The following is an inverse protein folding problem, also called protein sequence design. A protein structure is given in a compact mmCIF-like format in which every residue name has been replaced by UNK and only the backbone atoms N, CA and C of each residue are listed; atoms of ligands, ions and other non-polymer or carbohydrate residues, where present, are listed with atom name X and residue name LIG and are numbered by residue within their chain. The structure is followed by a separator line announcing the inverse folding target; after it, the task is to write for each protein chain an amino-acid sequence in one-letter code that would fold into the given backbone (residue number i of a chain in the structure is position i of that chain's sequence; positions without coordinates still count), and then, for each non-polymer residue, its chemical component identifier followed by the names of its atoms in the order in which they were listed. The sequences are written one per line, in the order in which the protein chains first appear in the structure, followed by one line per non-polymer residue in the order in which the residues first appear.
data_IF_502648412491
#
_entry.id   IF_502648412491
#
_cell.length_a   1.000
_cell.length_b   1.000
_cell.length_c   1.000
_cell.angle_alpha   90.00
_cell.angle_beta   90.00
_cell.angle_gamma   90.00
#
_symmetry.space_group_name_H-M   'P 1'
#
loop_
_entity.id
_entity.type
_entity.pdbx_description
1 polymer ?
#
# COMPACT_ATOMS: atom_id res chain seq x y z
N UNK A 1 -10.02 -14.22 -0.29
CA UNK A 1 -11.04 -14.53 0.51
C UNK A 1 -10.88 -14.01 1.98
N UNK A 2 -10.97 -12.99 2.24
CA UNK A 2 -10.70 -12.83 3.67
C UNK A 2 -11.48 -11.98 4.33
N UNK A 3 -12.44 -12.27 4.73
CA UNK A 3 -14.08 -11.81 4.77
C UNK A 3 -14.94 -12.22 6.03
N UNK A 4 -14.49 -12.17 7.34
CA UNK A 4 -15.24 -12.28 8.01
C UNK A 4 -16.35 -10.95 8.13
N UNK A 5 -17.41 -10.74 7.79
CA UNK A 5 -18.27 -9.63 7.56
C UNK A 5 -17.60 -8.46 8.06
N UNK A 6 -18.50 -7.22 8.57
CA UNK A 6 -17.99 -6.23 8.95
C UNK A 6 -18.30 -5.65 10.23
N UNK A 7 -16.98 -5.91 11.12
CA UNK A 7 -16.89 -5.70 12.39
C UNK A 7 -17.08 -4.27 12.13
N UNK A 8 -17.47 -3.56 13.26
CA UNK A 8 -17.70 -2.18 13.70
C UNK A 8 -16.17 -1.54 14.09
N UNK A 9 -15.46 -0.84 13.86
CA UNK A 9 -14.78 -0.16 14.66
C UNK A 9 -14.46 -0.37 15.85
N UNK A 10 -13.44 -0.98 16.87
CA UNK A 10 -13.19 -1.04 17.56
C UNK A 10 -12.86 -0.22 18.07
N UNK A 11 -12.89 -0.08 19.74
CA UNK A 11 -11.91 1.10 20.66
C UNK A 11 -10.57 0.58 20.32
N UNK A 12 -9.80 -0.62 19.76
CA UNK A 12 -8.83 -0.78 19.47
C UNK A 12 -8.18 -0.30 18.17
N UNK A 13 -8.81 0.53 17.49
CA UNK A 13 -8.48 1.03 16.30
C UNK A 13 -7.88 2.71 16.36
N UNK A 14 -8.57 2.82 17.61
CA UNK A 14 -7.77 4.47 18.07
C UNK A 14 -6.88 4.29 19.10
N UNK A 15 -5.54 4.34 18.50
CA UNK A 15 -4.46 3.86 19.29
C UNK A 15 -3.91 5.34 20.62
N UNK A 16 -3.80 4.59 21.61
CA UNK A 16 -3.03 6.06 22.50
C UNK A 16 -1.30 6.94 21.95
N UNK A 17 -0.70 7.86 22.57
CA UNK A 17 -0.01 8.71 22.19
C UNK A 17 1.30 7.86 21.79
N UNK A 18 1.68 6.81 22.86
CA UNK A 18 2.63 6.13 23.28
C UNK A 18 2.80 5.01 21.90
N UNK A 19 1.25 4.14 21.64
CA UNK A 19 0.73 3.30 20.58
C UNK A 19 1.57 3.95 19.34
N UNK A 20 1.28 5.37 18.84
CA UNK A 20 0.86 6.36 17.94
C UNK A 20 2.75 6.58 17.31
N UNK A 21 3.26 6.68 18.71
CA UNK A 21 4.61 7.05 18.54
C UNK A 21 6.06 5.82 18.42
N UNK A 22 5.15 4.72 19.00
CA UNK A 22 5.68 3.36 18.00
C UNK A 22 5.73 2.85 16.66
N UNK A 23 4.36 3.27 16.62
CA UNK A 23 3.54 3.27 14.78
C UNK A 23 4.56 3.95 14.23
N UNK A 24 4.45 5.64 14.27
CA UNK A 24 5.69 6.15 13.60
C UNK A 24 7.06 6.03 13.66
N UNK A 25 7.44 5.03 14.47
CA UNK A 25 9.05 4.63 14.25
C UNK A 25 9.20 3.61 13.44
N UNK A 26 8.13 2.70 13.28
CA UNK A 26 8.13 1.60 12.27
C UNK A 26 7.68 2.11 11.44
N UNK A 27 6.59 2.65 10.80
CA UNK A 27 6.42 3.56 9.43
C UNK A 27 7.48 4.43 8.65
N UNK A 28 8.67 5.03 9.57
CA UNK A 28 9.83 5.79 9.04
C UNK A 28 10.80 4.80 9.20
N UNK A 29 11.01 3.59 9.31
CA UNK A 29 11.85 2.81 8.96
C UNK A 29 11.13 1.78 7.81
N UNK A 30 10.25 1.83 7.76
CA UNK A 30 9.22 1.01 6.80
C UNK A 30 10.03 1.99 5.50
N UNK A 31 9.62 3.09 5.52
CA UNK A 31 10.06 4.17 4.64
C UNK A 31 11.14 4.40 4.20
N UNK A 32 12.22 4.55 4.74
CA UNK A 32 14.08 4.13 4.43
C UNK A 32 14.22 2.96 3.64
N UNK A 33 13.57 1.75 4.41
CA UNK A 33 13.68 0.75 4.08
C UNK A 33 13.06 0.37 2.24
N UNK A 34 12.35 1.25 1.98
CA UNK A 34 11.59 1.42 0.53
C UNK A 34 12.43 2.06 -0.11
N UNK A 35 12.53 3.17 0.67
CA UNK A 35 13.65 4.20 -0.27
C UNK A 35 15.21 4.07 -0.56
N UNK A 36 15.77 2.94 0.15
CA UNK A 36 16.55 2.18 0.34
C UNK A 36 16.73 1.40 -0.94
N UNK A 37 15.81 0.43 -0.77
CA UNK A 37 15.94 -0.90 -1.77
C UNK A 37 15.81 -0.34 -3.33
N UNK A 38 14.85 0.91 -3.03
CA UNK A 38 14.36 1.41 -4.88
C UNK A 38 15.74 2.39 -5.09
N UNK A 39 16.97 2.85 -4.54
CA UNK A 39 17.52 2.98 -5.25
C UNK A 39 18.71 1.98 -5.94
N UNK A 40 18.19 1.25 -5.83
CA UNK A 40 18.74 -0.07 -6.66
C UNK A 40 18.30 -0.23 -7.94
N UNK A 41 16.76 -0.09 -8.38
CA UNK A 41 16.13 -0.08 -9.28
C UNK A 41 16.75 0.32 -10.48
N UNK A 42 16.64 -0.45 -11.22
CA UNK A 42 17.63 -0.36 -13.36
C UNK A 42 17.44 -1.76 -13.72
N UNK A 43 17.14 -1.61 -15.11
CA UNK A 43 17.35 -2.24 -15.87
C UNK A 43 18.21 -3.48 -15.52
N UNK A 44 17.67 -5.23 -15.34
CA UNK A 44 18.51 -5.97 -15.22
C UNK A 44 18.98 -6.51 -13.71
N UNK A 45 18.65 -5.52 -13.02
CA UNK A 45 18.04 -5.68 -11.19
C UNK A 45 17.30 -6.83 -11.14
N UNK A 46 17.45 -8.15 -10.03
CA UNK A 46 16.15 -8.88 -9.96
C UNK A 46 15.20 -8.33 -8.91
N UNK A 47 14.14 -8.72 -8.83
CA UNK A 47 13.33 -8.48 -7.67
C UNK A 47 13.81 -9.41 -6.23
N UNK A 48 14.80 -10.29 -6.08
CA UNK A 48 15.74 -10.69 -5.26
C UNK A 48 16.81 -9.93 -4.44
N UNK A 49 17.03 -9.04 -5.21
CA UNK A 49 17.86 -7.98 -4.91
C UNK A 49 17.40 -7.20 -4.26
N UNK A 50 16.22 -6.50 -5.17
CA UNK A 50 15.76 -5.15 -3.80
C UNK A 50 14.97 -6.18 -2.85
N UNK A 51 14.59 -7.43 -2.40
CA UNK A 51 13.66 -7.96 -1.58
C UNK A 51 15.20 -8.18 -0.27
N UNK A 52 16.61 -8.45 -0.88
CA UNK A 52 17.25 -8.36 -0.11
C UNK A 52 17.98 -7.16 0.56
N UNK A 53 17.90 -6.26 -0.46
CA UNK A 53 17.94 -4.81 -0.15
C UNK A 53 17.35 -4.24 1.38
N UNK A 54 15.89 -4.81 1.42
CA UNK A 54 15.03 -4.43 1.88
C UNK A 54 15.14 -4.86 3.34
N UNK A 55 15.11 -6.26 3.26
CA UNK A 55 15.24 -7.65 4.21
C UNK A 55 16.45 -7.04 5.13
N UNK A 56 17.81 -6.59 4.97
CA UNK A 56 19.26 -6.55 5.19
C UNK A 56 18.97 -5.09 5.69
N UNK A 57 18.59 -4.13 5.00
CA UNK A 57 18.01 -2.56 5.44
C UNK A 57 17.42 -2.69 7.23
N UNK A 58 16.20 -3.59 6.88
CA UNK A 58 15.07 -3.63 8.29
C UNK A 58 15.54 -4.28 8.94
N UNK A 59 16.66 -5.27 9.00
CA UNK A 59 17.45 -6.34 10.18
C UNK A 59 18.31 -5.92 11.21
N UNK A 60 19.30 -4.48 9.90
CA UNK A 60 20.50 -4.14 10.52
C UNK A 60 20.12 -2.56 11.34
N UNK A 61 18.29 -2.29 11.30
CA UNK A 61 17.90 -1.61 11.99
C UNK A 61 16.64 -2.23 13.53
N UNK A 62 16.81 -3.33 13.30
CA UNK A 62 16.37 -4.31 14.84
C UNK A 62 15.05 -4.33 14.35
N UNK A 63 13.99 -4.04 13.31
CA UNK A 63 13.26 -4.21 12.86
C UNK A 63 12.80 -5.73 12.13
N UNK A 64 12.08 -6.64 11.92
CA UNK A 64 11.48 -7.75 11.19
C UNK A 64 10.89 -7.24 10.16
N UNK A 65 10.84 -7.43 8.88
CA UNK A 65 10.11 -7.80 7.91
C UNK A 65 8.80 -8.35 7.72
N UNK A 66 7.61 -7.68 8.44
CA UNK A 66 6.30 -7.79 8.85
C UNK A 66 5.87 -9.38 7.28
N UNK A 67 6.26 -8.70 6.03
CA UNK A 67 5.84 -9.70 5.31
C UNK A 67 6.47 -11.48 5.38
N UNK A 68 7.58 -11.54 6.13
CA UNK A 68 8.10 -12.39 6.08
C UNK A 68 7.69 -13.52 6.96
N UNK A 69 7.02 -14.91 6.28
CA UNK A 69 6.41 -15.51 6.91
C UNK A 69 4.66 -15.29 7.03
N UNK A 70 4.32 -14.39 6.71
CA UNK A 70 3.00 -13.73 7.31
C UNK A 70 1.77 -14.74 6.12
N UNK A 71 1.21 -15.01 6.67
CA UNK A 71 0.59 -16.44 6.10
C UNK A 71 0.85 -16.89 5.15
N UNK A 72 2.16 -17.63 5.42
CA UNK A 72 3.30 -18.33 4.65
C UNK A 72 3.49 -17.25 3.42
N UNK A 73 3.78 -16.27 2.93
CA UNK A 73 4.35 -15.45 2.27
C UNK A 73 6.03 -15.25 2.45
N UNK A 74 6.54 -16.07 1.28
CA UNK A 74 8.02 -16.31 1.51
C UNK A 74 9.17 -15.41 1.72
N UNK A 75 9.22 -14.14 1.09
CA UNK A 75 9.50 -12.94 1.24
C UNK A 75 9.89 -11.77 1.88
N UNK A 76 10.36 -10.96 2.05
CA UNK A 76 10.60 -9.74 3.13
C UNK A 76 9.80 -8.50 3.07
N UNK A 77 9.70 -8.57 1.30
CA UNK A 77 8.72 -7.38 0.53
C UNK A 77 7.98 -8.24 -0.55
N UNK A 78 6.73 -7.47 -0.96
CA UNK A 78 6.51 -7.61 -2.21
C UNK A 78 6.74 -6.81 -3.59
N UNK A 79 6.73 -7.38 -4.54
CA UNK A 79 7.23 -6.73 -6.03
C UNK A 79 6.86 -7.34 -6.75
N UNK A 80 5.46 -5.87 -7.20
CA UNK A 80 4.44 -5.94 -8.43
C UNK A 80 5.19 -5.37 -9.97
N UNK A 81 5.32 -6.19 -10.67
CA UNK A 81 5.70 -5.70 -12.28
C UNK A 81 4.58 -5.65 -13.29
N UNK A 82 4.23 -4.57 -13.55
CA UNK A 82 3.79 -3.90 -14.80
C UNK A 82 2.15 -4.55 -14.03
N UNK A 83 1.98 -5.52 -15.07
CA UNK A 83 -0.02 -6.12 -14.71
C UNK A 83 -0.10 -6.21 -13.49
N UNK A 84 1.26 -6.75 -12.53
CA UNK A 84 1.22 -7.38 -11.54
C UNK A 84 0.63 -6.40 -10.12
N UNK A 85 -1.03 -6.44 -9.72
CA UNK A 85 -1.45 -5.72 -8.79
C UNK A 85 -0.88 -5.05 -7.34
N UNK A 86 -0.72 -6.53 -6.97
CA UNK A 86 0.08 -6.53 -5.44
C UNK A 86 0.39 -7.98 -5.50
N UNK A 87 1.24 -7.78 -4.30
CA UNK A 87 1.70 -9.31 -3.51
C UNK A 87 2.66 -10.00 -4.15
N UNK A 88 3.31 -9.75 -5.16
CA UNK A 88 3.88 -10.12 -6.35
C UNK A 88 5.40 -10.40 -5.26
N UNK A 89 5.27 -12.20 -5.66
CA UNK A 89 6.69 -12.50 -4.56
C UNK A 89 8.01 -12.35 -5.36
N UNK A 90 9.30 -11.71 -4.59
CA UNK A 90 10.36 -11.69 -5.35
C UNK A 90 11.05 -12.51 -5.68
N UNK A 91 11.79 -13.00 -6.62
CA UNK A 91 11.93 -14.13 -7.69
C UNK A 91 13.38 -13.40 -8.47
N UNK A 92 13.93 -14.34 -9.31
CA UNK A 92 15.34 -14.54 -10.14
C UNK A 92 14.92 -13.07 -11.49
N UNK A 93 13.20 -12.84 -11.47
CA UNK A 93 13.06 -11.97 -12.28
C UNK A 93 13.81 -10.35 -12.64
N UNK A 94 14.51 -10.41 -13.57
CA UNK A 94 15.12 -8.69 -14.66
C UNK A 94 14.01 -8.00 -14.58
N UNK A 95 14.01 -7.27 -13.84
CA UNK A 95 13.48 -5.49 -14.27
C UNK A 95 13.84 -5.27 -15.72
N UNK A 96 13.40 -4.61 -16.95
CA UNK A 96 13.44 -4.02 -18.12
C UNK A 96 13.47 -3.22 -18.44
N UNK A 97 14.35 -2.26 -19.25
CA UNK A 97 13.89 -0.64 -19.07
C UNK A 97 12.08 -0.79 -20.08
N UNK A 98 11.68 0.11 -19.24
CA UNK A 98 10.14 0.31 -19.93
C UNK A 98 9.09 -0.37 -18.85
N UNK A 99 9.88 -1.22 -17.69
CA UNK A 99 9.02 -1.78 -16.81
C UNK A 99 8.65 -0.39 -16.06
N UNK A 100 7.60 -0.81 -14.85
CA UNK A 100 7.16 -0.10 -13.46
C UNK A 100 7.44 -1.07 -13.07
N UNK A 101 7.56 -1.03 -11.30
CA UNK A 101 7.41 -1.74 -10.17
C UNK A 101 6.90 -1.14 -9.09
N UNK A 102 5.97 -1.87 -8.28
CA UNK A 102 5.87 -1.20 -7.09
C UNK A 102 7.05 -2.22 -6.26
N UNK A 103 7.02 -1.25 -4.80
CA UNK A 103 7.82 -2.16 -4.22
C UNK A 103 7.08 -1.73 -3.08
N UNK A 104 6.57 -2.43 -1.91
CA UNK A 104 5.60 -2.52 -0.79
C UNK A 104 6.67 -3.20 0.43
N UNK A 105 6.75 -2.24 1.41
CA UNK A 105 7.50 -2.64 2.96
C UNK A 105 6.78 -2.16 3.70
N UNK A 106 6.94 -3.63 4.52
CA UNK A 106 5.73 -3.44 5.78
C UNK A 106 7.43 -3.59 7.09
N UNK A 107 7.29 -2.69 7.68
CA UNK A 107 8.48 -2.61 9.35
C UNK A 107 7.64 -3.40 10.50
N UNK A 108 8.03 -4.34 11.41
CA UNK A 108 7.56 -4.93 12.46
C UNK A 108 8.78 -4.38 13.50
N UNK A 109 8.59 -3.53 14.32
CA UNK A 109 9.50 -2.91 15.42
C UNK A 109 8.82 -2.35 16.71
N UNK A 110 8.86 -3.05 18.07
CA UNK A 110 8.70 -2.26 19.13
C UNK A 110 7.00 -3.11 20.00
N UNK A 111 6.93 -3.97 18.68
CA UNK A 111 5.35 -4.55 18.99
C UNK A 111 4.22 -3.68 17.50
N UNK A 112 4.83 -3.48 17.02
CA UNK A 112 3.70 -2.78 15.71
C UNK A 112 4.45 -2.28 14.56
N UNK A 113 3.79 -2.46 13.03
CA UNK A 113 3.98 -2.62 11.94
C UNK A 113 3.69 -1.21 11.81
N UNK A 114 4.45 -0.73 10.40
CA UNK A 114 4.22 0.29 9.58
C UNK A 114 4.57 0.20 8.39
N UNK A 115 3.84 0.59 7.66
CA UNK A 115 3.39 -0.36 5.69
C UNK A 115 3.41 1.02 5.09
N UNK A 116 4.10 0.91 3.95
CA UNK A 116 4.15 1.99 2.69
C UNK A 116 4.36 1.07 1.61
N UNK A 117 4.03 1.35 0.75
CA UNK A 117 4.33 0.98 -0.74
C UNK A 117 4.53 2.29 -1.72
N UNK A 118 5.36 2.55 -2.94
CA UNK A 118 5.39 3.14 -4.01
C UNK A 118 5.74 2.73 -5.35
N UNK A 119 5.27 3.04 -6.69
CA UNK A 119 5.55 2.63 -8.07
C UNK A 119 6.61 3.40 -8.51
N UNK A 120 7.86 3.23 -8.90
CA UNK A 120 8.98 3.11 -10.20
C UNK A 120 9.00 3.10 -11.28
N UNK A 121 9.40 3.43 -11.83
CA UNK A 121 9.75 3.81 -13.51
C UNK A 121 11.21 2.90 -13.23
N UNK A 122 11.26 2.20 -14.64
CA UNK A 122 12.66 1.36 -14.34
C UNK A 122 13.02 1.85 -16.14
N UNK A 123 14.11 2.47 -15.80
CA UNK A 123 14.72 3.37 -16.80
C UNK A 123 13.47 4.34 -17.52
N UNK A 124 13.59 4.44 -18.77
CA UNK A 124 12.62 5.59 -19.88
C UNK A 124 11.05 4.81 -19.73
N UNK A 125 10.44 5.16 -18.88
CA UNK A 125 8.93 4.59 -19.64
C UNK A 125 8.21 5.08 -20.48
N UNK A 126 7.18 4.83 -21.31
CA UNK A 126 6.74 5.64 -22.10
C UNK A 126 5.50 6.94 -21.16
N UNK A 127 4.54 8.08 -22.12
CA UNK A 127 3.88 8.55 -21.24
C UNK A 127 2.73 8.15 -21.22
N UNK A 128 2.38 7.51 -21.34
CA UNK A 128 1.05 6.83 -20.48
C UNK A 128 1.40 6.02 -19.02
N UNK A 129 2.20 5.44 -19.33
CA UNK A 129 3.03 4.16 -17.76
C UNK A 129 3.59 5.89 -16.68
N UNK A 130 4.16 7.40 -17.25
CA UNK A 130 4.83 8.08 -16.60
C UNK A 130 3.11 8.84 -15.59
N UNK A 131 2.40 9.07 -16.71
CA UNK A 131 1.17 9.15 -16.47
C UNK A 131 0.42 8.68 -14.80
N UNK A 132 -0.08 7.28 -15.57
CA UNK A 132 -0.34 6.76 -14.65
C UNK A 132 0.38 6.40 -12.93
N UNK A 133 1.36 6.39 -13.20
CA UNK A 133 2.52 6.30 -11.91
C UNK A 133 2.03 7.92 -10.91
N UNK A 134 2.15 8.83 -11.82
CA UNK A 134 2.07 9.94 -11.16
C UNK A 134 0.56 10.37 -11.05
N UNK A 135 -0.44 9.99 -11.71
CA UNK A 135 -1.92 9.95 -11.50
C UNK A 135 -2.50 8.77 -9.88
N UNK A 136 -1.70 8.05 -9.69
CA UNK A 136 -2.15 6.87 -9.00
C UNK A 136 -1.62 7.48 -7.21
N UNK A 137 -0.20 8.47 -7.50
CA UNK A 137 0.39 8.93 -6.60
C UNK A 137 -1.00 10.41 -5.94
N UNK A 138 -1.28 10.75 -7.00
CA UNK A 138 -2.52 12.16 -6.51
C UNK A 138 -3.66 11.63 -6.28
N UNK A 139 -3.71 10.29 -6.70
CA UNK A 139 -5.14 10.10 -6.06
C UNK A 139 -5.38 9.92 -4.66
N UNK A 140 -3.93 8.93 -4.14
CA UNK A 140 -3.47 8.87 -2.83
C UNK A 140 -4.06 9.97 -2.20
N UNK A 141 -2.57 10.72 -2.37
CA UNK A 141 -2.46 12.50 -1.86
C UNK A 141 -3.90 13.17 -1.95
N UNK A 142 -4.75 12.87 -2.43
CA UNK A 142 -6.60 13.76 -2.51
C UNK A 142 -7.06 12.67 -1.58
N UNK A 143 -7.04 11.57 -1.57
CA UNK A 143 -7.63 10.31 -0.49
C UNK A 143 -7.32 10.94 0.80
N UNK A 144 -5.70 11.06 1.28
CA UNK A 144 -5.51 11.78 2.21
C UNK A 144 -5.66 13.08 3.13
N UNK A 145 -5.89 14.10 1.74
CA UNK A 145 -6.54 15.48 2.33
C UNK A 145 -7.87 15.10 2.66
N UNK A 146 -8.96 14.14 2.23
CA UNK A 146 -10.15 13.99 2.41
C UNK A 146 -10.38 13.74 4.17
N UNK A 147 -9.31 12.80 4.60
CA UNK A 147 -9.32 12.40 5.68
C UNK A 147 -9.98 13.62 6.92
N UNK A 148 -10.93 13.84 7.89
CA UNK A 148 -11.37 14.53 8.92
C UNK A 148 -12.15 13.48 9.91
N UNK A 149 -11.58 13.91 11.24
CA UNK A 149 -12.91 13.14 12.22
C UNK A 149 -14.01 13.52 11.87
N UNK A 150 -15.15 12.83 12.29
CA UNK A 150 -16.64 12.91 11.64
C UNK A 150 -16.88 12.44 10.59
N UNK A 151 -16.00 12.01 9.48
CA UNK A 151 -16.88 11.61 8.14
C UNK A 151 -16.31 10.35 7.94
N UNK A 152 -17.39 9.84 7.74
CA UNK A 152 -17.12 8.45 7.17
C UNK A 152 -15.96 7.93 6.23
N UNK A 153 -15.18 6.93 6.51
CA UNK A 153 -14.14 6.49 5.53
C UNK A 153 -14.35 6.47 4.18
N UNK A 154 -15.70 6.28 3.86
CA UNK A 154 -15.92 6.13 2.29
C UNK A 154 -15.81 7.30 1.55
N UNK A 155 -15.58 8.71 2.38
CA UNK A 155 -15.06 9.72 1.48
C UNK A 155 -13.93 9.47 1.28
N UNK A 156 -13.17 8.96 1.43
CA UNK A 156 -11.64 9.02 0.99
C UNK A 156 -11.99 7.76 -0.34
N UNK A 157 -12.50 6.93 -0.66
CA UNK A 157 -12.79 6.14 -1.71
C UNK A 157 -13.32 6.76 -3.03
N UNK A 158 -14.64 7.58 -2.34
CA UNK A 158 -15.32 8.66 -3.49
C UNK A 158 -14.33 9.56 -4.17
N UNK A 159 -13.75 10.20 -3.08
CA UNK A 159 -12.79 11.48 -3.82
C UNK A 159 -11.19 10.74 -4.77
N UNK A 160 -10.86 9.21 -4.63
CA UNK A 160 -9.84 8.58 -4.79
C UNK A 160 -10.71 8.33 -6.43
N UNK A 161 -11.54 7.58 -6.39
CA UNK A 161 -12.78 7.02 -7.65
C UNK A 161 -13.05 8.40 -8.23
N UNK A 162 -13.47 9.47 -8.17
CA UNK A 162 -13.71 10.14 -9.02
C UNK A 162 -12.52 10.80 -9.51
N UNK A 163 -11.62 10.81 -9.02
CA UNK A 163 -10.15 11.57 -9.25
C UNK A 163 -9.93 10.60 -10.51
N UNK A 164 -9.73 9.47 -10.88
CA UNK A 164 -9.07 8.08 -10.83
C UNK A 164 -10.38 8.18 -12.40
N UNK A 165 -11.43 8.40 -12.22
CA UNK A 165 -12.73 8.15 -13.17
C UNK A 165 -11.96 8.98 -14.54
N UNK A 166 -11.60 10.74 -14.28
CA UNK A 166 -11.22 11.85 -15.03
C UNK A 166 -10.42 11.19 -16.02
N UNK A 167 -9.70 10.21 -16.09
CA UNK A 167 -8.79 9.70 -16.80
C UNK A 167 -9.37 8.23 -17.51
N UNK A 168 -10.43 7.80 -17.18
CA UNK A 168 -10.56 5.94 -17.23
C UNK A 168 -9.83 5.13 -16.93
N UNK A 169 -9.29 5.15 -15.29
CA UNK A 169 -8.73 4.34 -15.34
C UNK A 169 -9.23 3.18 -14.34
N UNK A 170 -9.04 2.32 -14.03
CA UNK A 170 -9.55 1.25 -13.33
C UNK A 170 -9.18 1.47 -11.89
N UNK A 171 -10.17 1.31 -11.08
CA UNK A 171 -9.75 1.09 -9.66
C UNK A 171 -9.99 -0.17 -8.83
N UNK A 172 -9.26 -0.72 -8.39
CA UNK A 172 -9.56 -2.06 -7.97
C UNK A 172 -10.00 -1.81 -6.93
N UNK A 173 -10.81 -3.04 -6.47
CA UNK A 173 -11.79 -2.77 -5.17
C UNK A 173 -12.06 -3.90 -4.71
N UNK A 174 -11.48 -4.93 -4.77
CA UNK A 174 -11.30 -6.14 -3.90
C UNK A 174 -10.12 -6.04 -2.78
N UNK A 175 -8.80 -5.19 -2.92
CA UNK A 175 -7.64 -4.73 -2.21
C UNK A 175 -8.74 -3.66 -1.54
N UNK A 176 -7.96 -3.29 -0.29
CA UNK A 176 -8.40 -2.12 0.18
C UNK A 176 -7.50 -1.77 1.28
N UNK A 177 -6.93 -0.07 1.74
CA UNK A 177 -6.41 0.32 3.00
C UNK A 177 -7.49 -0.33 4.52
N UNK A 178 -6.50 -0.46 5.38
CA UNK A 178 -6.88 -1.01 6.23
C UNK A 178 -6.07 -0.56 7.72
N UNK A 179 -6.50 -1.36 8.88
CA UNK A 179 -6.33 -0.58 9.85
C UNK A 179 -4.96 -1.01 10.13
N UNK A 180 -4.20 -0.56 10.82
CA UNK A 180 -2.19 -0.94 10.83
C UNK A 180 -2.44 -0.30 12.29
N UNK A 181 -1.42 -1.33 12.93
CA UNK A 181 -0.89 -0.81 14.49
C UNK A 181 -0.19 -2.46 14.99
N UNK A 182 -0.26 -3.16 16.00
CA UNK A 182 -0.17 -4.11 16.98
C UNK A 182 -0.44 -5.27 16.09
N UNK A 183 -1.83 -5.17 15.28
CA UNK A 183 -2.06 -6.31 14.06
C UNK A 183 -1.17 -5.53 12.63
N UNK A 184 -0.62 -6.25 11.98
CA UNK A 184 -0.58 -6.05 10.65
C UNK A 184 -1.62 -5.42 9.88
N UNK A 185 -2.77 -6.37 9.78
CA UNK A 185 -4.07 -5.41 9.35
C UNK A 185 -5.28 -6.10 10.73
N UNK A 186 -5.99 -4.84 10.77
CA UNK A 186 -7.32 -5.45 11.56
C UNK A 186 -7.96 -4.95 10.30
N UNK A 187 -9.49 -5.18 11.22
CA UNK A 187 -10.64 -5.04 10.97
C UNK A 187 -10.79 -4.21 10.14
N UNK A 188 -10.47 -2.70 10.27
CA UNK A 188 -10.90 -1.81 9.66
C UNK A 188 -10.55 -1.62 8.06
N UNK A 189 -11.48 -1.63 7.52
CA UNK A 189 -11.60 -1.17 5.91
C UNK A 189 -11.48 -0.26 5.54
N UNK A 190 -10.58 0.64 4.69
CA UNK A 190 -10.07 1.76 4.27
C UNK A 190 -10.73 1.02 2.44
N UNK A 191 -11.81 1.73 2.14
CA UNK A 191 -12.43 1.51 0.34
C UNK A 191 -11.73 2.53 -0.27
N UNK A 192 -10.95 2.67 -1.56
CA UNK A 192 -10.43 3.33 -2.50
C UNK A 192 -11.14 3.63 -3.48
N UNK A 193 -13.03 3.46 -3.72
CA UNK A 193 -13.75 3.94 -4.54
C UNK A 193 -15.25 4.19 -3.58
N UNK A 194 -15.88 4.58 -4.10
CA UNK A 194 -17.35 5.04 -3.40
C UNK A 194 -18.46 3.94 -3.16
N UNK A 195 -18.07 3.27 -1.87
CA UNK A 195 -18.79 1.91 -1.33
C UNK A 195 -20.07 2.02 -0.47
N UNK A 196 -20.76 3.55 -0.89
CA UNK A 196 -21.60 3.76 0.28
C UNK A 196 -23.13 2.63 -0.04
N UNK A 197 -23.74 2.28 0.41
CA UNK A 197 -23.42 2.65 1.89
C UNK A 197 -22.80 1.67 3.27
N UNK A 198 -21.89 0.33 2.26
CA UNK A 198 -21.08 -0.41 3.25
C UNK A 198 -19.85 0.63 3.46
N UNK A 199 -19.28 0.25 4.70
CA UNK A 199 -18.23 1.09 4.89
C UNK A 199 -18.50 2.75 5.72
N UNK A 200 -19.28 2.78 6.24
CA UNK A 200 -19.50 4.23 6.58
C UNK A 200 -18.99 4.26 8.50
N UNK A 201 -17.67 3.63 9.04
CA UNK A 201 -17.11 3.60 9.74
C UNK A 201 -16.84 4.93 9.76
N UNK A 202 -17.11 5.83 11.04
CA UNK A 202 -16.92 7.31 11.86
C UNK A 202 -15.12 7.46 11.89
N UNK A 203 -14.64 8.15 10.59
CA UNK A 203 -13.04 8.70 11.07
C UNK A 203 -13.05 9.37 12.38
N UNK A 204 -12.04 9.00 13.25
CA UNK A 204 -11.82 9.47 14.94
C UNK A 204 -10.51 9.57 15.05
N UNK A 205 -10.28 10.64 16.06
CA UNK A 205 -8.66 11.31 16.02
C UNK A 205 -7.94 10.37 16.85
N UNK A 206 -7.14 9.85 16.29
CA UNK A 206 -5.97 8.48 17.40
C UNK A 206 -6.44 7.40 16.47
N UNK A 207 -7.35 7.18 15.07
CA UNK A 207 -6.91 6.14 14.54
C UNK A 207 -5.77 5.91 13.42
N UNK A 208 -4.93 4.98 13.44
CA UNK A 208 -3.95 4.77 12.29
C UNK A 208 -4.48 3.77 11.24
N UNK A 209 -4.42 3.92 9.89
CA UNK A 209 -4.59 3.00 8.74
C UNK A 209 -3.51 3.63 7.84
N UNK A 210 -3.97 2.79 6.60
CA UNK A 210 -3.19 2.28 5.01
C UNK A 210 -4.38 3.40 4.44
N UNK A 211 -3.57 4.21 3.21
CA UNK A 211 -4.23 4.39 2.08
C UNK A 211 -3.47 4.03 1.05
N UNK A 212 -3.98 3.19 0.17
CA UNK A 212 -3.24 2.37 -0.61
C UNK A 212 -4.06 2.22 -2.13
N UNK A 213 -4.56 2.98 -2.88
CA UNK A 213 -5.14 3.26 -3.78
C UNK A 213 -4.35 2.33 -5.19
N UNK A 214 -5.16 1.37 -5.72
CA UNK A 214 -4.69 0.44 -7.23
C UNK A 214 -5.21 0.73 -8.17
N UNK A 215 -4.55 1.65 -9.28
CA UNK A 215 -5.13 2.11 -10.21
C UNK A 215 -4.64 1.21 -11.42
N UNK A 216 -5.31 0.81 -12.88
CA UNK A 216 -4.99 0.29 -13.60
C UNK A 216 -5.29 1.10 -14.88
N UNK A 217 -4.76 0.86 -16.28
CA UNK A 217 -4.78 1.61 -17.50
C UNK A 217 -5.61 0.53 -18.27
N UNK A 218 -6.42 -0.43 -17.59
CA UNK A 218 -7.75 -1.60 -18.23
C UNK A 218 -8.45 -1.90 -17.06
N UNK A 219 -8.98 -2.96 -17.33
CA UNK A 219 -9.71 -3.85 -16.75
C UNK A 219 -9.61 -3.86 -15.11
N UNK A 220 -10.58 -3.61 -14.38
CA UNK A 220 -10.58 -4.07 -12.85
C UNK A 220 -10.45 -5.35 -12.31
N UNK A 221 -10.81 -6.39 -13.27
CA UNK A 221 -11.00 -7.91 -13.34
C UNK A 221 -9.24 -8.31 -12.81
N UNK A 222 -9.30 -9.39 -12.08
CA UNK A 222 -7.98 -9.33 -11.80
C UNK A 222 -8.00 -11.38 -11.42
N UNK A 223 -6.79 -12.06 -11.78
CA UNK A 223 -6.63 -13.38 -11.15
C UNK A 223 -5.35 -13.66 -10.50
N UNK A 224 -5.67 -14.56 -9.27
CA UNK A 224 -4.66 -14.55 -8.64
C UNK A 224 -3.87 -15.92 -9.07
N UNK A 225 -2.05 -15.94 -9.03
CA UNK A 225 -1.87 -17.26 -9.54
C UNK A 225 -1.86 -18.39 -8.77
N UNK A 226 -0.98 -18.92 -9.13
CA UNK A 226 -1.32 -20.64 -8.26
C UNK A 226 0.27 -20.40 -7.23
N UNK A 227 0.97 -19.64 -7.23
CA UNK A 227 1.42 -19.47 -5.93
C UNK A 227 1.10 -18.57 -5.01
N UNK A 228 -0.24 -18.19 -4.84
CA UNK A 228 -1.91 -18.27 -3.93
C UNK A 228 -1.41 -16.70 -3.53
N UNK A 229 -0.43 -15.82 -3.62
CA UNK A 229 -0.63 -14.60 -3.91
C UNK A 229 0.00 -13.53 -4.56
N UNK A 230 0.42 -14.25 -6.17
CA UNK A 230 0.35 -12.86 -6.91
C UNK A 230 -0.80 -12.48 -7.61
N UNK A 231 -1.51 -11.44 -8.11
CA UNK A 231 -2.69 -10.93 -8.04
C UNK A 231 -2.12 -9.99 -9.58
N UNK A 232 -2.50 -10.31 -10.79
CA UNK A 232 -2.57 -9.08 -11.73
C UNK A 232 -4.00 -9.13 -12.32
N UNK A 233 -3.99 -8.35 -13.40
CA UNK A 233 -5.06 -7.74 -14.36
C UNK A 233 -5.63 -8.66 -15.07
N UNK A 234 -6.41 -8.92 -15.43
CA UNK A 234 -7.20 -10.42 -16.72
C UNK A 234 -6.60 -9.85 -18.14
N UNK A 235 -6.59 -8.25 -18.19
CA UNK A 235 -5.95 -8.01 -19.53
C UNK A 235 -4.44 -7.51 -19.75
N UNK A 236 -4.02 -7.83 -18.72
CA UNK A 236 -2.61 -7.64 -18.60
C UNK A 236 -2.16 -6.02 -18.62
N UNK A 237 -2.94 -5.45 -18.47
CA UNK A 237 -2.99 -3.80 -18.26
C UNK A 237 -2.02 -3.63 -17.45
N UNK A 238 -1.15 -2.55 -17.50
CA UNK A 238 -0.45 -1.83 -16.05
C UNK A 238 -1.24 -1.63 -15.12
N UNK A 239 -0.57 -1.66 -14.13
CA UNK A 239 -1.43 -1.20 -12.66
C UNK A 239 -0.08 -0.12 -11.92
N UNK A 240 -0.39 0.77 -11.14
CA UNK A 240 0.41 1.56 -10.30
C UNK A 240 -0.23 1.36 -9.13
N UNK A 241 0.24 1.47 -7.65
CA UNK A 241 0.02 1.47 -6.15
C UNK A 241 0.93 2.61 -5.78
N UNK A 242 0.29 3.66 -5.07
CA UNK A 242 1.01 4.35 -3.47
C UNK A 242 0.26 4.31 -2.33
N UNK A 243 1.09 4.03 -1.44
CA UNK A 243 0.67 3.86 0.21
C UNK A 243 1.23 4.64 0.81
N UNK A 244 0.78 4.93 2.02
CA UNK A 244 1.17 5.76 3.20
C UNK A 244 0.38 5.13 4.45
N UNK A 245 0.79 4.53 5.79
CA UNK A 245 0.27 4.74 6.96
C UNK A 245 0.14 6.29 7.24
N UNK A 246 -1.45 6.28 7.89
CA UNK A 246 -1.37 7.65 8.30
C UNK A 246 -2.34 7.30 9.92
N UNK A 247 -2.00 8.93 10.71
CA UNK A 247 -2.61 8.45 12.00
C UNK A 247 -3.49 9.74 12.01
N UNK A 248 -5.29 9.78 12.11
CA UNK A 248 -6.18 10.93 12.42
C UNK A 248 -5.71 11.92 13.43
N UNK A 249 -5.32 13.27 12.98
CA UNK A 249 -5.05 14.05 13.91
C UNK A 249 -6.98 15.12 14.03
N UNK A 250 -6.76 15.69 15.22
CA UNK A 250 -8.02 16.70 15.08
C UNK A 250 -8.16 17.62 13.90
N UNK A 251 -7.64 17.76 13.04
CA UNK A 251 -7.71 18.60 11.98
C UNK A 251 -7.39 18.06 10.73
N UNK A 252 -7.21 16.38 10.43
CA UNK A 252 -7.05 15.55 9.15
C UNK A 252 -6.27 14.99 9.75
N UNK A 253 -5.02 14.43 8.35
CA UNK A 253 -4.29 13.24 9.10
C UNK A 253 -2.59 13.79 9.06
N UNK A 254 -2.10 12.97 9.58
CA UNK A 254 -0.74 13.13 9.63
C UNK A 254 0.37 11.82 8.62
N UNK A 255 0.70 12.38 7.60
CA UNK A 255 1.48 11.04 7.46
C UNK A 255 2.63 10.12 8.21
N UNK A 256 2.41 8.93 8.56
CA UNK A 256 4.21 8.49 9.32
C UNK A 256 5.18 7.91 8.70
N UNK A 257 4.99 7.63 7.76
CA UNK A 257 6.02 6.48 6.17
C UNK A 257 6.00 7.89 5.41
N UNK A 258 6.83 8.96 6.10
CA UNK A 258 8.13 9.72 5.77
C UNK A 258 9.10 9.51 6.00
N UNK A 259 10.22 9.21 4.88
CA UNK A 259 11.58 8.44 5.58
C UNK A 259 12.57 9.65 6.40
#
# INVERSE_FOLDING_TARGET
MFHDGPERVTASEIKDAETIERIRVASRLAARALAEAAKAIAPGVTTDELDRIAHEYLCDHGAYPSCLGYMGFPKSICTSINEVICHGIPDSTRLNEGDLINLDVTAYIGGVHGDTNATYAVGEVDPETELLIDRTRTAMERGIKAVKPGREVNVIGRVIEAYAKRFDYGMVRDYTGHGVGEAFHSGLIIPHYDAAPLHDDVIETGMVFTIEPMLTLGSIDWEQWDDGWTVVTKDRSRTAQFEHTLVVTDDGAEVLTLP
#
